data_IF_830925705956
#
_entry.id   IF_830925705956
#
_cell.length_a   1.000
_cell.length_b   1.000
_cell.length_c   1.000
_cell.angle_alpha   90.00
_cell.angle_beta   90.00
_cell.angle_gamma   90.00
#
_symmetry.space_group_name_H-M   'P 1'
#
loop_
_entity.id
_entity.type
_entity.pdbx_description
1 polymer ?
#
# COMPACT_ATOMS: atom_id res chain seq x y z
N UNK A 1 -26.57 -37.70 4.62
CA UNK A 1 -26.11 -36.28 4.82
C UNK A 1 -26.26 -35.71 3.53
N UNK A 2 -27.50 -34.53 3.89
CA UNK A 2 -27.76 -33.43 2.82
C UNK A 2 -26.82 -32.07 2.25
N UNK A 3 -25.80 -32.13 0.85
CA UNK A 3 -24.95 -31.01 0.85
C UNK A 3 -25.50 -29.74 0.41
N UNK A 4 -25.46 -28.85 0.99
CA UNK A 4 -26.08 -27.89 0.99
C UNK A 4 -25.72 -27.13 -0.32
N UNK A 5 -26.23 -27.40 -1.62
CA UNK A 5 -26.69 -26.21 -2.56
C UNK A 5 -26.25 -24.84 -2.44
N UNK A 6 -25.16 -24.24 -2.42
CA UNK A 6 -25.36 -22.57 -2.23
C UNK A 6 -25.59 -22.12 -3.49
N UNK A 7 -26.98 -21.65 -3.82
CA UNK A 7 -27.29 -21.15 -4.31
C UNK A 7 -26.77 -20.27 -4.91
N UNK A 8 -26.13 -20.23 -6.22
CA UNK A 8 -25.55 -19.35 -6.57
C UNK A 8 -26.46 -18.27 -7.48
N UNK A 9 -26.61 -17.23 -7.31
CA UNK A 9 -27.28 -15.76 -7.71
C UNK A 9 -27.78 -16.03 -9.11
N UNK A 10 -29.11 -16.40 -9.48
CA UNK A 10 -29.13 -16.13 -11.26
C UNK A 10 -28.43 -15.10 -12.02
N UNK A 11 -28.70 -15.04 -13.16
CA UNK A 11 -28.12 -13.84 -14.17
C UNK A 11 -29.18 -12.98 -13.85
N UNK A 12 -30.59 -13.82 -14.06
CA UNK A 12 -31.86 -12.89 -13.63
C UNK A 12 -31.64 -12.29 -12.35
N UNK A 13 -31.28 -13.24 -11.09
CA UNK A 13 -31.17 -11.99 -9.85
C UNK A 13 -30.05 -10.93 -9.88
N UNK A 14 -29.39 -11.25 -10.21
CA UNK A 14 -28.31 -9.80 -10.81
C UNK A 14 -29.01 -9.03 -11.58
N UNK A 15 -29.28 -8.71 -12.53
CA UNK A 15 -30.55 -7.92 -13.61
C UNK A 15 -30.92 -7.11 -12.43
N UNK A 16 -32.26 -7.77 -11.70
CA UNK A 16 -33.04 -7.45 -10.54
C UNK A 16 -32.40 -6.41 -9.61
N UNK A 17 -30.92 -6.97 -9.27
CA UNK A 17 -30.40 -6.05 -8.00
C UNK A 17 -29.90 -4.94 -9.47
N UNK A 18 -29.18 -4.95 -10.28
CA UNK A 18 -28.61 -3.70 -11.02
C UNK A 18 -29.97 -2.77 -11.20
N UNK A 19 -30.68 -3.28 -11.57
CA UNK A 19 -32.28 -2.25 -11.61
C UNK A 19 -32.76 -1.41 -11.21
N UNK A 20 -32.78 -1.81 -9.71
CA UNK A 20 -33.09 -1.40 -8.41
C UNK A 20 -32.03 -0.19 -7.82
N UNK A 21 -30.63 -0.46 -8.21
CA UNK A 21 -29.58 0.14 -7.85
C UNK A 21 -30.03 1.57 -9.02
N UNK A 22 -30.09 1.26 -10.40
CA UNK A 22 -30.38 2.58 -11.13
C UNK A 22 -31.89 3.20 -10.23
N UNK A 23 -32.73 2.98 -10.11
CA UNK A 23 -33.66 3.00 -9.83
C UNK A 23 -33.77 3.96 -8.62
N UNK A 24 -32.51 3.44 -7.73
CA UNK A 24 -32.24 4.31 -6.70
C UNK A 24 -31.60 5.90 -6.99
N UNK A 25 -31.28 5.82 -8.09
CA UNK A 25 -30.10 6.95 -8.44
C UNK A 25 -31.20 8.08 -8.58
N UNK A 26 -30.64 9.07 -7.70
CA UNK A 26 -31.83 10.78 -7.66
C UNK A 26 -31.32 11.21 -8.69
N UNK A 27 -32.93 11.23 -9.65
CA UNK A 27 -32.62 11.89 -10.97
C UNK A 27 -31.97 13.36 -11.51
N UNK A 28 -30.73 13.47 -11.88
CA UNK A 28 -30.10 15.01 -11.89
C UNK A 28 -31.34 15.90 -11.50
N UNK A 29 -31.19 16.86 -10.53
CA UNK A 29 -31.93 18.24 -10.72
C UNK A 29 -31.68 18.75 -11.87
N UNK A 30 -32.86 19.65 -12.52
CA UNK A 30 -32.83 20.39 -13.80
C UNK A 30 -32.10 21.43 -13.26
N UNK A 31 -31.03 21.69 -13.81
CA UNK A 31 -30.00 23.40 -13.40
C UNK A 31 -31.06 24.13 -13.41
N UNK A 32 -30.73 24.76 -12.27
CA UNK A 32 -31.70 26.52 -12.04
C UNK A 32 -31.52 27.21 -13.12
N UNK A 33 -32.52 28.27 -13.40
CA UNK A 33 -32.48 28.76 -14.29
C UNK A 33 -31.45 29.59 -14.51
N UNK A 34 -30.73 30.66 -15.54
CA UNK A 34 -30.25 31.51 -15.91
C UNK A 34 -29.74 32.53 -15.35
N UNK A 35 -28.68 33.18 -14.45
CA UNK A 35 -28.40 34.08 -13.86
C UNK A 35 -28.27 35.26 -14.54
N UNK A 36 -28.92 36.29 -14.15
CA UNK A 36 -28.58 37.82 -14.95
C UNK A 36 -26.98 37.68 -15.50
N UNK A 37 -27.09 38.68 -16.68
CA UNK A 37 -25.86 38.63 -17.06
C UNK A 37 -25.62 40.08 -16.49
N UNK A 38 -24.16 39.31 -15.75
CA UNK A 38 -22.93 40.91 -15.36
C UNK A 38 -22.93 41.04 -16.84
N UNK A 39 -22.52 42.49 -16.90
CA UNK A 39 -22.21 43.46 -17.72
C UNK A 39 -20.48 42.90 -17.58
N UNK A 40 -20.48 42.59 -18.83
CA UNK A 40 -19.09 42.77 -19.46
C UNK A 40 -18.11 43.43 -19.03
N UNK A 41 -17.31 43.90 -18.28
CA UNK A 41 -16.02 44.64 -18.10
C UNK A 41 -15.14 43.70 -18.88
N UNK A 42 -14.88 44.64 -20.35
CA UNK A 42 -13.95 44.32 -20.91
C UNK A 42 -12.94 43.65 -20.73
N UNK A 43 -12.89 42.41 -20.90
CA UNK A 43 -11.28 41.51 -20.40
C UNK A 43 -10.01 42.00 -21.45
N UNK A 44 -8.75 42.09 -20.48
CA UNK A 44 -8.07 42.46 -21.33
C UNK A 44 -7.70 41.24 -21.75
N UNK A 45 -7.48 40.98 -23.29
CA UNK A 45 -7.47 40.08 -23.71
C UNK A 45 -6.28 39.40 -23.51
N UNK A 46 -6.20 37.77 -22.75
CA UNK A 46 -5.14 37.26 -22.11
C UNK A 46 -4.28 37.48 -22.50
N UNK A 47 -2.56 37.12 -22.12
CA UNK A 47 -1.68 37.65 -23.19
C UNK A 47 -2.02 35.99 -23.28
N UNK A 48 -1.61 35.79 -24.64
CA UNK A 48 -1.44 34.56 -25.57
C UNK A 48 -0.29 34.16 -24.97
N UNK A 49 -0.70 33.03 -24.36
CA UNK A 49 0.57 32.56 -23.48
C UNK A 49 2.14 31.76 -24.60
N UNK A 50 2.93 32.98 -24.54
CA UNK A 50 3.79 32.26 -25.52
C UNK A 50 4.81 31.31 -25.04
N UNK A 51 4.12 30.14 -25.88
CA UNK A 51 5.13 28.79 -25.90
C UNK A 51 6.51 29.43 -25.81
N UNK A 52 7.24 29.47 -24.66
CA UNK A 52 9.03 29.66 -24.83
C UNK A 52 9.42 28.50 -25.50
N UNK A 53 9.83 29.22 -26.82
CA UNK A 53 10.72 28.46 -27.95
C UNK A 53 11.98 28.52 -27.51
N UNK A 54 12.35 27.81 -26.70
CA UNK A 54 13.55 27.55 -25.86
C UNK A 54 14.43 26.91 -27.54
N UNK A 55 15.28 27.78 -27.91
CA UNK A 55 16.27 26.98 -29.00
C UNK A 55 16.67 25.83 -28.86
N UNK A 56 16.56 24.73 -29.68
CA UNK A 56 16.45 23.47 -29.84
C UNK A 56 18.22 23.44 -29.07
N UNK A 57 19.16 23.70 -29.14
CA UNK A 57 20.65 23.67 -28.80
C UNK A 57 20.32 24.42 -27.19
N UNK A 58 19.59 24.93 -26.38
CA UNK A 58 20.15 25.33 -25.38
C UNK A 58 18.92 24.28 -24.38
N UNK A 59 17.98 23.80 -25.19
CA UNK A 59 17.16 22.87 -24.68
C UNK A 59 17.98 21.39 -24.60
N UNK A 60 18.92 21.25 -25.33
CA UNK A 60 19.65 19.74 -25.15
C UNK A 60 20.31 19.84 -23.98
N UNK A 61 21.49 21.71 -23.62
CA UNK A 61 21.90 21.58 -22.94
C UNK A 61 21.58 21.58 -21.05
N UNK A 62 20.19 22.26 -21.67
CA UNK A 62 19.27 22.20 -20.06
C UNK A 62 18.95 20.53 -20.08
N UNK A 63 18.54 20.17 -20.77
CA UNK A 63 17.87 18.76 -20.28
C UNK A 63 18.93 17.42 -20.22
N UNK A 64 20.34 17.83 -20.71
CA UNK A 64 21.24 17.20 -19.79
C UNK A 64 21.64 17.07 -18.28
N UNK A 65 21.45 18.66 -18.06
CA UNK A 65 22.03 19.63 -16.50
C UNK A 65 20.51 19.05 -15.73
N UNK A 66 19.07 18.58 -16.46
CA UNK A 66 18.18 18.24 -15.48
C UNK A 66 18.23 16.54 -15.07
N UNK A 67 18.93 16.21 -16.31
CA UNK A 67 19.31 14.27 -15.90
C UNK A 67 19.95 14.09 -14.81
N UNK A 68 20.74 14.79 -13.80
CA UNK A 68 21.46 14.08 -12.73
C UNK A 68 20.53 14.80 -11.84
N UNK A 69 19.74 15.53 -11.99
CA UNK A 69 18.79 16.22 -10.54
C UNK A 69 17.78 14.98 -10.81
N UNK A 70 17.10 14.37 -12.13
CA UNK A 70 16.16 13.42 -12.10
C UNK A 70 16.58 12.05 -11.51
N UNK A 71 18.12 11.81 -11.37
CA UNK A 71 18.61 10.83 -11.10
C UNK A 71 18.06 10.96 -9.83
N UNK A 72 19.05 11.61 -8.83
CA UNK A 72 18.78 12.16 -7.69
C UNK A 72 17.17 12.43 -7.58
N UNK A 73 16.50 12.39 -7.87
CA UNK A 73 15.06 12.50 -7.11
C UNK A 73 14.54 11.20 -7.55
N UNK A 74 15.01 10.24 -8.52
CA UNK A 74 14.31 9.09 -8.27
C UNK A 74 15.39 8.14 -7.50
N UNK A 75 16.65 8.43 -7.38
CA UNK A 75 17.37 7.52 -5.40
C UNK A 75 16.64 8.12 -4.32
N UNK A 76 16.15 9.25 -4.41
CA UNK A 76 15.74 10.02 -3.08
C UNK A 76 14.20 9.62 -3.07
N UNK A 77 13.33 9.47 -3.72
CA UNK A 77 11.90 8.78 -4.01
C UNK A 77 11.64 7.93 -2.69
N UNK A 78 12.13 6.77 -2.79
CA UNK A 78 11.70 5.69 -2.08
C UNK A 78 11.88 5.90 -0.41
N UNK A 79 13.19 6.28 -0.45
CA UNK A 79 13.60 6.97 1.01
C UNK A 79 12.55 8.45 1.73
N UNK A 80 12.29 8.90 0.87
CA UNK A 80 11.22 10.07 1.62
C UNK A 80 10.14 9.52 1.77
N UNK A 81 9.76 8.67 0.84
CA UNK A 81 8.20 7.76 0.68
C UNK A 81 8.34 6.53 1.66
N UNK A 82 9.21 6.17 2.29
CA UNK A 82 9.49 5.23 3.84
C UNK A 82 9.28 6.21 4.72
N UNK A 83 9.83 7.53 4.64
CA UNK A 83 9.77 8.10 5.56
C UNK A 83 8.71 8.94 6.10
N UNK A 84 7.71 9.21 5.24
CA UNK A 84 6.41 9.58 5.11
C UNK A 84 5.71 8.23 5.66
N UNK A 85 5.87 7.06 5.46
CA UNK A 85 5.42 5.91 6.10
C UNK A 85 5.58 5.70 7.26
N UNK A 86 6.94 5.74 7.56
CA UNK A 86 7.20 5.68 9.11
C UNK A 86 6.35 6.78 9.81
N UNK A 87 6.34 8.27 9.52
CA UNK A 87 6.24 8.66 10.43
C UNK A 87 4.71 9.14 10.41
N UNK A 88 3.73 7.99 9.65
CA UNK A 88 2.42 8.27 9.40
C UNK A 88 2.22 6.87 10.75
N UNK A 89 2.92 6.17 10.22
CA UNK A 89 2.98 5.17 11.11
C UNK A 89 2.82 4.79 12.55
N UNK A 90 4.08 5.78 13.07
CA UNK A 90 4.31 6.73 14.40
C UNK A 90 2.93 7.49 14.73
N UNK A 91 2.49 8.26 13.77
CA UNK A 91 1.33 9.16 14.07
C UNK A 91 -0.26 8.29 13.88
N UNK A 92 -0.10 7.45 13.53
CA UNK A 92 -1.60 6.62 13.33
C UNK A 92 -2.02 7.23 12.57
N UNK A 93 -1.71 7.86 11.29
CA UNK A 93 -1.88 8.48 10.88
C UNK A 93 -2.65 7.82 9.40
N UNK A 94 -3.88 7.23 9.35
CA UNK A 94 -4.78 6.32 8.55
C UNK A 94 -5.04 6.89 7.24
N UNK A 95 -5.04 8.33 6.90
CA UNK A 95 -4.76 8.73 6.25
C UNK A 95 -3.76 9.18 5.22
N UNK A 96 -3.09 9.58 5.66
CA UNK A 96 -1.41 9.49 4.84
C UNK A 96 -1.03 8.24 4.94
N UNK A 97 -1.23 7.33 5.99
CA UNK A 97 -1.26 5.52 5.33
C UNK A 97 -2.05 5.17 3.65
N UNK A 98 -3.05 5.36 3.89
CA UNK A 98 -3.97 5.17 2.46
C UNK A 98 -3.69 6.13 1.51
N UNK A 99 -2.78 6.76 1.18
CA UNK A 99 -2.27 7.49 -0.05
C UNK A 99 -1.51 6.67 -0.50
N UNK A 100 -0.61 6.11 0.26
CA UNK A 100 0.99 5.44 0.06
C UNK A 100 0.64 3.72 0.25
N UNK A 101 -0.69 3.45 0.68
CA UNK A 101 -1.29 1.59 0.20
C UNK A 101 -1.76 1.31 -0.40
N UNK A 102 -1.52 0.20 -1.01
CA UNK A 102 -2.35 -0.15 -2.29
C UNK A 102 -3.25 -1.43 -1.83
N UNK A 103 -4.53 -1.56 -1.24
CA UNK A 103 -4.99 -2.54 -0.59
C UNK A 103 -4.90 -3.69 -1.34
N UNK A 104 -5.62 -3.58 -2.75
CA UNK A 104 -5.45 -4.64 -3.64
C UNK A 104 -4.13 -5.39 -3.75
N UNK A 105 -2.82 -5.15 -4.03
CA UNK A 105 -1.55 -5.21 -3.92
C UNK A 105 -1.25 -5.91 -2.15
N UNK A 106 -1.89 -5.03 -1.32
CA UNK A 106 -1.31 -5.45 0.03
C UNK A 106 -1.83 -6.94 0.16
N UNK A 107 -2.73 -7.09 0.06
CA UNK A 107 -4.18 -8.43 0.01
C UNK A 107 -3.50 -9.18 -0.76
N UNK A 108 -3.26 -9.26 -1.67
CA UNK A 108 -2.67 -10.07 -2.68
C UNK A 108 -0.85 -10.36 -2.09
N UNK A 109 -0.23 -9.96 -1.50
CA UNK A 109 0.89 -10.33 -0.76
C UNK A 109 0.62 -11.02 0.30
N UNK A 110 -0.35 -10.38 1.39
CA UNK A 110 -0.81 -11.08 2.62
C UNK A 110 -1.15 -12.53 2.77
N UNK A 111 -1.90 -12.56 1.76
CA UNK A 111 -2.77 -14.27 1.22
C UNK A 111 -1.37 -15.13 0.61
N UNK A 112 -0.29 -14.32 0.12
CA UNK A 112 0.65 -15.06 -0.55
C UNK A 112 1.53 -15.64 0.94
N UNK A 113 2.06 -14.62 1.89
CA UNK A 113 2.65 -14.46 3.25
C UNK A 113 2.29 -16.07 3.87
N UNK A 114 0.56 -15.65 4.19
CA UNK A 114 -0.22 -16.85 4.55
C UNK A 114 -0.60 -17.85 4.20
N UNK A 115 -0.16 -18.07 2.92
CA UNK A 115 -0.24 -19.70 2.55
C UNK A 115 0.89 -20.62 2.77
N UNK A 116 0.65 -21.18 3.72
CA UNK A 116 2.23 -21.98 4.19
C UNK A 116 2.29 -23.21 3.92
N UNK A 117 2.66 -23.45 2.72
CA UNK A 117 2.43 -25.16 2.82
C UNK A 117 0.75 -26.15 2.39
N UNK A 118 1.05 -26.41 1.56
CA UNK A 118 -0.30 -27.31 1.44
C UNK A 118 -0.79 -28.22 3.05
N UNK A 119 -1.84 -28.37 3.49
CA UNK A 119 -1.78 -28.94 4.25
C UNK A 119 -2.74 -30.28 3.37
N UNK A 120 -1.92 -31.64 3.95
CA UNK A 120 -2.78 -32.87 3.32
C UNK A 120 -4.41 -32.83 3.25
N UNK A 121 -4.80 -32.50 2.61
CA UNK A 121 -6.58 -32.84 2.34
C UNK A 121 -7.24 -31.53 1.35
N UNK A 122 -7.80 -31.80 0.70
CA UNK A 122 -8.11 -30.46 -0.47
C UNK A 122 -9.19 -29.82 -0.08
N UNK A 123 -10.20 -30.70 1.10
CA UNK A 123 -10.98 -29.65 1.55
C UNK A 123 -10.58 -28.70 3.59
N UNK A 124 -9.57 -29.03 3.66
CA UNK A 124 -8.59 -28.53 4.43
C UNK A 124 -7.87 -26.98 4.53
N UNK A 125 -7.24 -27.87 2.72
CA UNK A 125 -6.48 -26.28 1.69
C UNK A 125 -7.62 -25.65 1.65
N UNK A 126 -8.77 -25.72 1.19
CA UNK A 126 -9.81 -25.03 1.02
C UNK A 126 -10.57 -23.97 1.94
N UNK A 127 -10.38 -24.68 3.06
CA UNK A 127 -10.80 -23.76 4.35
C UNK A 127 -9.55 -23.05 5.23
N UNK A 128 -8.44 -23.39 4.99
CA UNK A 128 -7.67 -22.62 5.08
C UNK A 128 -7.04 -21.06 4.10
N UNK A 129 -7.22 -21.64 3.04
CA UNK A 129 -7.67 -20.15 1.96
C UNK A 129 -8.16 -19.44 1.79
N UNK A 130 -9.12 -19.79 2.36
CA UNK A 130 -10.86 -18.70 2.71
C UNK A 130 -10.44 -17.65 4.16
N UNK A 131 -10.28 -18.58 5.13
CA UNK A 131 -9.29 -18.02 6.57
C UNK A 131 -8.53 -16.86 5.65
N UNK A 132 -7.14 -17.14 5.21
CA UNK A 132 -6.42 -16.44 4.66
C UNK A 132 -6.51 -15.49 3.86
N UNK A 133 -7.59 -15.57 3.01
CA UNK A 133 -8.63 -14.43 2.51
C UNK A 133 -9.18 -13.27 3.46
N UNK A 134 -10.14 -14.18 4.56
CA UNK A 134 -10.75 -12.97 5.09
C UNK A 134 -9.94 -12.68 6.26
N UNK A 135 -8.27 -12.87 6.72
CA UNK A 135 -7.73 -11.92 6.90
C UNK A 135 -6.74 -11.27 6.54
N UNK A 136 -6.34 -11.83 5.30
CA UNK A 136 -5.72 -11.13 4.11
C UNK A 136 -6.94 -9.59 3.75
N UNK A 137 -8.17 -9.77 3.67
CA UNK A 137 -8.81 -8.75 3.42
C UNK A 137 -8.99 -7.63 4.70
N UNK A 138 -9.24 -8.36 5.96
CA UNK A 138 -9.03 -7.03 6.96
C UNK A 138 -7.61 -6.60 7.11
N UNK A 139 -6.64 -7.14 7.08
CA UNK A 139 -5.39 -6.43 7.37
C UNK A 139 -4.58 -6.26 5.52
N UNK A 140 -5.43 -5.81 4.61
CA UNK A 140 -5.26 -4.54 3.89
C UNK A 140 -5.68 -3.24 3.96
N UNK A 141 -6.33 -3.25 5.33
CA UNK A 141 -6.58 -1.49 5.37
C UNK A 141 -5.34 -0.83 6.10
N UNK A 142 -5.19 0.07 5.71
CA UNK A 142 -4.33 1.33 6.63
C UNK A 142 -4.50 0.98 7.90
N UNK A 143 -5.52 0.98 8.70
CA UNK A 143 -5.62 1.10 9.99
C UNK A 143 -5.23 -0.53 10.33
N UNK A 144 -5.50 -1.31 9.97
CA UNK A 144 -4.81 -2.50 10.40
C UNK A 144 -3.50 -2.78 10.16
N UNK A 145 -2.89 -2.15 9.41
CA UNK A 145 -1.31 -2.00 9.73
C UNK A 145 -0.82 -1.46 9.97
N UNK A 146 -1.09 -0.31 10.65
CA UNK A 146 -0.61 0.19 11.90
C UNK A 146 -1.09 -0.25 13.68
N UNK A 147 -2.11 -0.97 13.30
CA UNK A 147 -2.44 -2.12 14.75
C UNK A 147 -1.50 -2.92 14.45
N UNK A 148 -1.07 -3.90 13.06
CA UNK A 148 -0.66 -4.97 13.26
C UNK A 148 1.42 -4.45 13.50
N UNK A 149 1.67 -3.52 12.98
CA UNK A 149 3.24 -2.74 13.69
C UNK A 149 3.27 -2.38 15.29
N UNK A 150 1.61 -1.91 15.63
CA UNK A 150 1.76 -1.78 17.32
C UNK A 150 1.89 -3.11 17.47
N UNK A 151 0.93 -4.27 17.51
CA UNK A 151 1.11 -5.58 18.13
C UNK A 151 2.64 -6.28 17.91
N UNK A 152 3.16 -5.90 16.78
CA UNK A 152 5.11 -6.76 16.59
C UNK A 152 5.77 -5.67 17.41
N UNK A 153 4.86 -4.71 18.26
CA UNK A 153 6.10 -3.91 19.30
C UNK A 153 6.98 -2.76 18.48
N UNK A 154 6.57 -2.56 17.14
CA UNK A 154 7.06 -1.72 16.65
C UNK A 154 7.27 -0.23 17.35
N UNK A 155 8.31 0.49 17.66
CA UNK A 155 8.03 1.54 19.01
C UNK A 155 8.57 2.59 18.24
N UNK A 156 8.17 3.87 18.58
CA UNK A 156 8.52 5.15 17.57
C UNK A 156 9.60 5.18 18.18
N UNK A 157 10.46 5.69 17.21
CA UNK A 157 11.45 5.66 16.50
C UNK A 157 12.34 4.50 15.66
N UNK A 158 11.65 3.17 16.19
CA UNK A 158 12.41 1.73 15.46
C UNK A 158 12.11 2.05 13.83
N UNK A 159 11.16 2.97 13.34
CA UNK A 159 11.04 3.16 12.05
C UNK A 159 11.51 4.32 11.03
N UNK A 160 12.41 5.32 12.31
CA UNK A 160 13.44 5.99 11.55
C UNK A 160 14.51 4.98 11.25
N UNK A 161 14.62 4.35 12.29
CA UNK A 161 16.22 3.28 11.94
C UNK A 161 16.00 2.56 10.86
N UNK A 162 14.08 2.25 10.36
CA UNK A 162 13.68 0.58 9.58
C UNK A 162 14.34 1.69 8.06
N UNK A 163 13.78 3.26 7.89
CA UNK A 163 14.15 4.25 7.33
C UNK A 163 15.94 3.97 6.51
N UNK A 164 16.96 4.21 7.60
CA UNK A 164 17.89 4.33 7.61
C UNK A 164 18.76 2.79 6.92
N UNK A 165 17.29 1.98 7.73
CA UNK A 165 17.86 0.34 7.09
C UNK A 165 17.60 -0.22 5.79
N UNK A 166 16.48 0.94 5.19
CA UNK A 166 15.97 0.36 3.74
C UNK A 166 17.06 0.39 2.44
N UNK A 167 16.65 -1.08 1.83
CA UNK A 167 17.33 -0.99 0.77
C UNK A 167 16.65 -1.59 -0.10
N UNK A 168 17.52 -0.67 -1.54
CA UNK A 168 17.46 -1.18 -3.16
C UNK A 168 16.80 -2.62 -3.01
N UNK A 169 16.13 -3.35 -3.72
CA UNK A 169 16.06 -5.03 -4.10
C UNK A 169 16.18 -4.96 -5.52
N UNK A 170 15.56 -3.45 -5.91
CA UNK A 170 15.01 -3.91 -7.46
C UNK A 170 15.05 -2.28 -8.01
N UNK A 171 15.29 -2.80 -9.44
CA UNK A 171 15.22 -0.98 -10.00
C UNK A 171 13.66 -0.25 -9.36
N UNK A 172 12.64 -0.95 -8.75
CA UNK A 172 11.54 -0.53 -8.70
C UNK A 172 10.74 -1.14 -7.59
N UNK A 173 11.82 -1.47 -6.42
CA UNK A 173 11.19 -2.35 -5.45
C UNK A 173 12.10 -2.18 -4.68
N UNK A 174 11.90 -1.90 -3.39
CA UNK A 174 12.29 -1.23 -1.91
C UNK A 174 11.82 -1.90 -0.72
N UNK A 175 12.89 -2.48 0.00
CA UNK A 175 12.46 -3.21 1.53
C UNK A 175 12.77 -2.23 2.56
N UNK A 176 12.09 -1.88 3.49
CA UNK A 176 12.06 -1.00 4.35
C UNK A 176 11.85 -2.23 6.02
N UNK A 177 13.25 -2.91 6.32
CA UNK A 177 12.81 -3.37 7.54
C UNK A 177 12.48 -3.08 9.03
N UNK A 178 11.48 -2.88 9.46
CA UNK A 178 10.80 -2.52 11.16
C UNK A 178 10.98 -3.68 11.65
N UNK A 179 11.85 -3.03 12.76
CA UNK A 179 12.44 -4.15 13.78
C UNK A 179 11.89 -3.87 15.30
N UNK A 180 10.42 -4.81 15.71
CA UNK A 180 9.29 -5.10 16.42
C UNK A 180 10.18 -5.36 17.69
N UNK A 181 9.80 -4.81 18.80
CA UNK A 181 10.34 -5.99 20.26
C UNK A 181 9.41 -7.47 20.17
N UNK A 182 8.50 -7.22 19.60
CA UNK A 182 7.95 -9.08 19.47
C UNK A 182 8.18 -9.76 18.08
N UNK A 183 8.53 -9.44 17.41
CA UNK A 183 8.98 -9.58 15.88
C UNK A 183 9.07 -8.78 14.85
N UNK A 184 10.07 -9.06 14.16
CA UNK A 184 10.43 -8.13 12.66
C UNK A 184 9.51 -8.04 11.76
N UNK A 185 9.37 -7.41 10.73
CA UNK A 185 8.22 -7.13 10.12
C UNK A 185 9.40 -6.46 8.70
N UNK A 186 9.36 -6.71 8.09
CA UNK A 186 9.49 -5.80 6.32
C UNK A 186 8.65 -5.19 5.67
N UNK A 187 8.45 -4.09 5.57
CA UNK A 187 7.65 -3.87 4.36
C UNK A 187 8.28 -3.61 2.57
N UNK A 188 7.70 -4.03 2.10
CA UNK A 188 7.83 -3.70 0.84
C UNK A 188 7.41 -2.63 0.31
N UNK A 189 8.34 -1.73 -0.67
CA UNK A 189 7.50 -0.64 -1.65
C UNK A 189 8.24 -0.96 -3.00
N UNK A 190 6.69 -0.98 -3.49
CA UNK A 190 7.15 -0.85 -5.19
C UNK A 190 7.01 0.07 -5.90
N UNK A 191 7.64 0.72 -7.45
CA UNK A 191 6.63 2.09 -7.66
C UNK A 191 5.91 1.31 -9.10
N UNK A 192 4.78 1.70 -8.81
CA UNK A 192 3.51 1.77 -9.32
C UNK A 192 3.62 3.21 -10.32
N UNK A 193 3.23 2.77 -11.78
CA UNK A 193 2.49 3.96 -12.43
C UNK A 193 1.32 3.73 -12.80
N UNK A 194 0.41 4.66 -11.63
CA UNK A 194 -0.80 4.54 -11.75
C UNK A 194 -0.44 6.48 -12.08
N UNK A 195 -1.67 6.49 -13.26
CA UNK A 195 -1.78 8.04 -13.99
C UNK A 195 -0.37 8.58 -14.47
N UNK A 196 -0.08 9.66 -14.29
CA UNK A 196 0.75 9.95 -15.39
C UNK A 196 1.85 10.57 -14.64
N UNK A 197 1.93 10.33 -13.28
CA UNK A 197 3.14 10.01 -12.58
C UNK A 197 3.32 9.05 -11.79
N UNK A 198 4.49 8.14 -11.94
CA UNK A 198 5.47 6.78 -11.17
C UNK A 198 5.37 7.24 -9.80
N UNK A 199 4.43 6.55 -8.91
CA UNK A 199 4.14 7.06 -7.26
C UNK A 199 4.83 5.60 -6.41
N UNK A 200 5.47 5.72 -5.97
CA UNK A 200 6.19 4.15 -4.51
C UNK A 200 4.80 3.89 -3.40
N UNK A 201 4.25 2.94 -3.63
CA UNK A 201 3.59 2.33 -2.62
C UNK A 201 3.53 1.09 -1.65
N UNK A 202 3.06 0.97 -1.13
CA UNK A 202 3.24 0.25 -0.02
C UNK A 202 2.48 -1.35 -0.73
N UNK A 203 3.26 -2.43 -1.08
CA UNK A 203 2.49 -3.48 -2.13
C UNK A 203 2.62 -4.45 -1.38
N UNK A 204 3.44 -4.89 -0.14
CA UNK A 204 3.58 -6.20 0.83
C UNK A 204 4.25 -5.93 1.94
N UNK A 205 3.86 -6.94 2.45
CA UNK A 205 3.85 -7.00 4.19
C UNK A 205 4.99 -8.34 4.13
N UNK A 206 6.01 -8.86 4.46
CA UNK A 206 7.03 -9.37 4.87
C UNK A 206 6.90 -9.58 6.27
N UNK A 207 5.91 -10.81 7.20
CA UNK A 207 6.38 -11.17 8.58
C UNK A 207 7.33 -12.00 8.67
N UNK A 208 8.50 -11.53 9.11
CA UNK A 208 9.66 -12.43 9.44
C UNK A 208 9.29 -12.89 10.35
N UNK A 209 9.52 -14.12 10.71
CA UNK A 209 9.21 -15.67 11.98
C UNK A 209 10.39 -14.91 12.92
N UNK A 210 9.72 -14.57 14.07
CA UNK A 210 10.64 -14.51 14.91
C UNK A 210 11.71 -15.71 15.29
N UNK A 211 12.74 -15.17 15.33
CA UNK A 211 14.06 -16.60 15.41
C UNK A 211 13.31 -16.92 16.70
N UNK A 212 13.58 -18.27 16.90
CA UNK A 212 13.06 -18.76 18.34
C UNK A 212 14.43 -18.42 19.30
N UNK A 213 13.27 -17.68 20.00
CA UNK A 213 14.16 -17.48 21.45
C UNK A 213 14.78 -18.16 21.91
N UNK A 214 16.31 -18.16 21.71
CA UNK A 214 17.31 -18.92 22.42
C UNK A 214 17.22 -19.27 23.98
N UNK A 215 16.27 -20.33 24.14
CA UNK A 215 16.11 -20.68 25.29
C UNK A 215 17.31 -20.62 26.48
N UNK A 216 17.05 -20.19 27.48
CA UNK A 216 18.68 -20.47 28.66
C UNK A 216 18.83 -21.95 28.49
N UNK A 217 19.83 -22.10 27.56
CA UNK A 217 20.65 -23.62 27.94
C UNK A 217 20.54 -23.94 29.03
N UNK A 218 19.95 -25.39 29.35
CA UNK A 218 20.28 -26.68 30.27
C UNK A 218 20.88 -25.61 31.32
N UNK A 219 21.07 -25.26 32.34
CA UNK A 219 21.76 -25.47 33.58
C UNK A 219 23.04 -26.20 33.59
N UNK A 220 23.86 -26.75 32.94
CA UNK A 220 24.86 -27.81 33.68
C UNK A 220 24.64 -28.21 35.06
N UNK A 221 23.54 -28.85 35.28
CA UNK A 221 24.42 -29.87 36.60
C UNK A 221 25.41 -30.32 36.89
N UNK A 222 26.59 -29.58 37.11
CA UNK A 222 27.52 -30.51 37.89
C UNK A 222 27.40 -31.44 38.73
N UNK A 223 27.15 -32.97 38.56
CA UNK A 223 27.52 -33.56 39.32
C UNK A 223 28.25 -34.02 39.97
N UNK A 224 28.62 -33.81 41.53
CA UNK A 224 29.87 -33.52 41.91
C UNK A 224 29.83 -35.08 42.12
N UNK A 225 30.90 -35.75 41.47
CA UNK A 225 31.65 -37.37 41.68
C UNK A 225 32.18 -37.20 42.63
N UNK A 226 32.00 -37.67 43.89
CA UNK A 226 32.62 -37.98 44.96
C UNK A 226 33.61 -39.48 44.31
#
# INVERSE_FOLDING_TARGET
MKTRQRAMMSDSEWDEVWSDYDARQPAAAPLPAARPARPSFAEPAAPTSARPVIPPRLGRMMAWALLPLAALAWIGAPYATAWHLATALEGRDHETLARHVNPAALQGAVRAALNPAVAEGEQANAFLAAMADDIAAGWATPAALAEVARARGVRPGATTEGVRRAMPVGLTRFEMPLHGAASPMTLQLELKQEGLAPRWQVTGVRLDQAAPAVGPGPALRLSAMR
#
